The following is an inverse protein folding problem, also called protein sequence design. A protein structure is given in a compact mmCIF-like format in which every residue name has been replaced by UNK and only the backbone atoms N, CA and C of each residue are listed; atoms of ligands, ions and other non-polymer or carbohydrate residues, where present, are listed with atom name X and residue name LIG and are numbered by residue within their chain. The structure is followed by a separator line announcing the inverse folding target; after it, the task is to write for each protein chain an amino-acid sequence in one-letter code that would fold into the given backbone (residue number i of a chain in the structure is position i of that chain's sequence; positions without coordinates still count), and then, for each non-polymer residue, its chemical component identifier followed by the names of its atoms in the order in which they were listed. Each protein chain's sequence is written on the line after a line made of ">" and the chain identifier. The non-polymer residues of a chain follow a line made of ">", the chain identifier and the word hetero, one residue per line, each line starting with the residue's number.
data_IF_872822599731
#
_entry.id   IF_872822599731
#
_cell.length_a   1.000
_cell.length_b   1.000
_cell.length_c   1.000
_cell.angle_alpha   90.00
_cell.angle_beta   90.00
_cell.angle_gamma   90.00
#
_symmetry.space_group_name_H-M   'P 1'
#
loop_
_entity.id
_entity.type
_entity.pdbx_description
1 polymer ?
#
# COMPACT_ATOMS: atom_id res chain seq x y z
N UNK A 1 3.99 -14.21 0.33
CA UNK A 1 3.57 -12.84 -0.26
C UNK A 1 4.76 -11.92 -0.64
N UNK A 2 5.32 -11.76 0.55
CA UNK A 2 6.45 -10.28 0.73
C UNK A 2 6.59 -10.00 -0.90
N UNK A 3 7.20 -10.81 -1.61
CA UNK A 3 7.42 -10.14 -2.82
C UNK A 3 6.18 -9.91 -4.16
N UNK A 4 5.47 -10.03 -3.69
CA UNK A 4 4.46 -9.47 -4.62
C UNK A 4 3.24 -8.50 -4.52
N UNK A 5 2.81 -7.38 -5.66
CA UNK A 5 2.47 -6.22 -5.57
C UNK A 5 0.65 -7.51 -4.64
N UNK A 6 -0.11 -6.17 -4.06
CA UNK A 6 -0.69 -6.04 -3.57
C UNK A 6 -2.12 -6.68 -4.83
N UNK A 7 -2.16 -6.85 -5.74
CA UNK A 7 -3.12 -7.29 -7.07
C UNK A 7 -2.55 -9.02 -6.65
N UNK A 8 -1.62 -8.78 -7.17
CA UNK A 8 -0.81 -10.48 -7.50
C UNK A 8 -1.28 -10.98 -5.91
N UNK A 9 -0.65 -10.75 -5.02
CA UNK A 9 -1.08 -11.41 -3.60
C UNK A 9 -2.75 -11.36 -3.49
N UNK A 10 -3.90 -10.96 -3.53
CA UNK A 10 -5.22 -11.37 -3.56
C UNK A 10 -5.47 -12.11 -4.67
N UNK A 11 -4.95 -12.16 -5.74
CA UNK A 11 -5.32 -13.08 -6.94
C UNK A 11 -5.01 -14.33 -6.09
N UNK A 12 -3.40 -15.03 -5.48
CA UNK A 12 -2.98 -15.58 -4.94
C UNK A 12 -4.02 -16.22 -3.90
N UNK A 13 -4.34 -15.40 -3.01
CA UNK A 13 -5.41 -15.81 -1.61
C UNK A 13 -6.54 -16.36 -2.37
N UNK A 14 -7.18 -15.56 -3.28
CA UNK A 14 -8.12 -16.35 -3.95
C UNK A 14 -8.13 -17.22 -4.72
N UNK A 15 -7.29 -17.41 -5.18
CA UNK A 15 -6.95 -19.17 -5.93
C UNK A 15 -6.33 -20.23 -4.77
N UNK A 16 -6.08 -19.54 -3.72
CA UNK A 16 -5.91 -20.81 -2.10
C UNK A 16 -6.99 -20.98 -1.78
N UNK A 17 -8.29 -19.58 -1.41
CA UNK A 17 -9.68 -20.00 -0.96
C UNK A 17 -10.13 -21.10 -1.37
N UNK A 18 -10.02 -20.89 -3.20
CA UNK A 18 -10.89 -22.29 -4.01
C UNK A 18 -10.19 -23.30 -3.85
N UNK A 19 -8.79 -23.52 -3.89
CA UNK A 19 -8.30 -24.91 -3.24
C UNK A 19 -8.77 -25.52 -2.20
N UNK A 20 -9.07 -24.53 -1.52
CA UNK A 20 -9.33 -25.02 0.11
C UNK A 20 -10.72 -25.58 0.24
N UNK A 21 -11.46 -24.69 -0.26
CA UNK A 21 -13.46 -24.77 -0.13
C UNK A 21 -13.71 -25.53 -1.30
N UNK A 22 -13.29 -25.57 -2.57
CA UNK A 22 -13.69 -26.98 -3.76
C UNK A 22 -12.87 -28.20 -3.48
N UNK A 23 -11.53 -28.63 -3.17
CA UNK A 23 -10.97 -29.61 -2.76
C UNK A 23 -10.54 -29.98 -1.85
N UNK A 24 -10.98 -29.58 -0.81
CA UNK A 24 -10.52 -29.71 0.82
C UNK A 24 -8.98 -29.52 0.89
N UNK A 25 -8.25 -28.77 0.18
CA UNK A 25 -6.75 -28.74 0.51
C UNK A 25 -6.60 -27.81 1.52
N UNK A 26 -5.80 -28.52 2.42
CA UNK A 26 -5.18 -27.84 3.83
C UNK A 26 -3.64 -27.34 3.41
N UNK A 27 -4.09 -25.65 3.91
CA UNK A 27 -3.29 -24.48 3.29
C UNK A 27 -2.84 -24.19 4.88
N UNK A 28 -1.44 -23.49 4.94
CA UNK A 28 -0.72 -22.92 6.02
C UNK A 28 0.00 -21.35 5.02
N UNK A 29 -0.68 -20.73 5.54
CA UNK A 29 -0.34 -19.45 5.38
C UNK A 29 0.89 -18.81 6.33
N UNK A 30 1.81 -17.87 5.72
CA UNK A 30 2.86 -17.18 6.64
C UNK A 30 2.78 -15.43 5.82
N UNK A 31 1.86 -14.76 6.80
CA UNK A 31 2.03 -13.55 6.63
C UNK A 31 1.98 -12.61 7.43
N UNK A 32 2.51 -11.08 6.99
CA UNK A 32 2.54 -10.20 7.83
C UNK A 32 1.29 -9.13 7.70
N UNK A 33 0.20 -8.96 7.02
CA UNK A 33 -0.77 -8.53 6.45
C UNK A 33 -2.14 -8.89 6.91
N UNK A 34 -2.47 -8.70 7.97
CA UNK A 34 -3.89 -8.71 9.09
C UNK A 34 -5.07 -8.95 8.11
N UNK A 35 -5.57 -8.04 7.72
CA UNK A 35 -6.08 -8.05 6.57
C UNK A 35 -6.55 -8.98 5.51
N UNK A 36 -5.55 -9.98 4.66
CA UNK A 36 -5.63 -10.80 4.25
C UNK A 36 -6.17 -12.37 5.02
N UNK A 37 -5.43 -12.53 6.42
CA UNK A 37 -5.23 -13.15 7.25
C UNK A 37 -6.65 -14.10 8.15
N UNK A 38 -7.52 -12.88 8.27
CA UNK A 38 -8.32 -12.69 8.89
C UNK A 38 -9.34 -12.98 8.20
N UNK A 39 -9.95 -12.62 6.97
CA UNK A 39 -10.78 -12.82 5.56
C UNK A 39 -11.14 -14.31 5.33
N UNK A 40 -9.77 -14.90 5.17
CA UNK A 40 -9.03 -15.75 4.35
C UNK A 40 -8.82 -16.92 5.11
N UNK A 41 -8.78 -17.46 6.92
CA UNK A 41 -8.31 -18.25 7.66
C UNK A 41 -9.17 -18.87 8.76
N UNK A 42 -9.51 -20.03 9.09
CA UNK A 42 -10.55 -20.99 9.80
C UNK A 42 -9.12 -20.75 11.08
N UNK A 43 -7.86 -20.65 11.28
CA UNK A 43 -6.94 -20.36 12.15
C UNK A 43 -6.23 -19.91 12.46
N UNK A 44 -5.92 -18.81 13.44
CA UNK A 44 -4.52 -18.11 13.51
C UNK A 44 -3.85 -18.38 14.48
N UNK A 45 -2.65 -18.87 13.81
CA UNK A 45 -1.35 -19.03 15.24
C UNK A 45 -0.40 -17.44 15.12
N UNK A 46 -0.10 -16.84 16.47
CA UNK A 46 0.86 -16.09 16.76
C UNK A 46 1.36 -16.49 17.50
N UNK A 47 3.00 -15.84 16.58
CA UNK A 47 4.26 -16.51 17.23
C UNK A 47 5.06 -15.38 17.49
N UNK A 48 5.40 -15.13 19.41
CA UNK A 48 6.38 -13.90 19.48
C UNK A 48 7.40 -14.64 19.91
N UNK A 49 8.39 -13.85 19.46
CA UNK A 49 10.00 -13.96 19.97
C UNK A 49 10.43 -16.03 19.67
N UNK A 50 9.80 -16.56 18.92
CA UNK A 50 10.01 -18.21 18.93
C UNK A 50 8.93 -18.81 19.11
N UNK A 51 7.68 -18.48 20.03
CA UNK A 51 7.21 -18.98 20.80
C UNK A 51 5.51 -18.98 20.23
N UNK A 52 4.34 -19.78 20.26
CA UNK A 52 3.11 -19.43 20.06
C UNK A 52 2.91 -18.95 21.73
N UNK A 53 2.04 -17.80 21.51
CA UNK A 53 1.49 -17.08 21.99
C UNK A 53 0.00 -17.14 21.58
N UNK A 54 -0.55 -17.38 21.04
CA UNK A 54 -2.04 -17.56 20.56
C UNK A 54 -1.98 -18.64 19.58
N UNK A 55 -2.90 -19.14 19.90
CA UNK A 55 -3.83 -20.12 18.72
C UNK A 55 -5.50 -19.98 18.72
N UNK A 56 -6.33 -19.73 17.75
CA UNK A 56 -7.65 -19.52 17.71
C UNK A 56 -7.91 -19.52 16.09
N UNK A 57 -9.67 -18.74 16.36
CA UNK A 57 -10.28 -18.74 15.59
C UNK A 57 -9.88 -17.21 15.04
N UNK A 58 -10.02 -16.48 13.77
CA UNK A 58 -10.00 -15.26 13.47
C UNK A 58 -10.77 -14.33 14.82
N UNK A 59 -11.78 -14.22 15.24
CA UNK A 59 -12.36 -13.99 15.98
C UNK A 59 -12.06 -13.52 17.33
N UNK A 60 -11.25 -14.76 17.83
CA UNK A 60 -10.67 -15.15 19.29
C UNK A 60 -9.16 -14.24 19.16
N UNK A 61 -8.87 -14.85 18.05
CA UNK A 61 -7.64 -13.76 17.71
C UNK A 61 -7.79 -12.18 18.00
N UNK A 62 -8.53 -11.60 17.38
CA UNK A 62 -8.87 -10.30 17.49
C UNK A 62 -9.15 -9.61 18.83
N UNK A 63 -10.07 -10.63 19.17
CA UNK A 63 -10.00 -10.64 21.33
C UNK A 63 -9.03 -10.26 21.90
N UNK A 64 -7.76 -11.31 21.80
CA UNK A 64 -6.61 -11.23 22.19
C UNK A 64 -5.45 -10.21 21.80
N UNK A 65 -5.71 -10.05 20.51
CA UNK A 65 -4.55 -8.35 20.37
C UNK A 65 -5.38 -7.13 20.89
N UNK A 66 -6.24 -7.15 20.99
CA UNK A 66 -7.40 -5.41 21.57
C UNK A 66 -6.54 -5.70 23.28
N UNK A 67 -7.14 -7.65 23.93
CA UNK A 67 -6.48 -7.43 25.14
C UNK A 67 -5.06 -6.96 25.83
N UNK A 68 -4.27 -7.57 24.93
CA UNK A 68 -2.49 -7.23 25.17
C UNK A 68 -1.65 -6.21 24.06
N UNK A 69 -2.98 -5.42 23.62
CA UNK A 69 -2.02 -3.78 23.57
C UNK A 69 -1.55 -4.13 21.79
N UNK A 70 -2.31 -5.48 21.45
CA UNK A 70 -1.46 -5.66 20.01
C UNK A 70 -2.03 -5.09 18.66
N UNK A 71 -3.09 -4.03 18.85
CA UNK A 71 -3.88 -3.78 18.02
C UNK A 71 -2.93 -3.30 16.62
N UNK A 72 -1.78 -3.02 16.35
CA UNK A 72 -0.99 -3.42 15.02
C UNK A 72 -0.89 -4.67 13.99
N UNK A 73 -1.88 -5.75 14.25
CA UNK A 73 -1.93 -7.03 13.87
C UNK A 73 -3.62 -7.02 13.62
N UNK A 74 -4.23 -5.79 14.04
CA UNK A 74 -5.82 -5.96 13.96
C UNK A 74 -5.98 -5.63 12.47
N UNK A 75 -7.29 -6.05 11.74
CA UNK A 75 -7.53 -5.35 10.40
C UNK A 75 -8.02 -3.87 10.83
N UNK A 76 -7.88 -3.10 9.38
CA UNK A 76 -8.72 -1.65 9.94
C UNK A 76 -10.16 -1.63 10.42
N UNK A 77 -10.73 -2.67 10.09
CA UNK A 77 -12.02 -2.48 10.42
C UNK A 77 -12.25 -2.80 11.75
N UNK A 78 -11.73 -3.73 12.30
CA UNK A 78 -11.41 -4.59 14.04
C UNK A 78 -11.17 -3.33 14.51
N UNK A 79 -10.02 -2.66 13.98
CA UNK A 79 -9.28 -1.33 14.84
C UNK A 79 -10.53 -0.30 15.07
N UNK A 80 -10.89 -0.32 14.12
CA UNK A 80 -11.86 0.90 14.03
C UNK A 80 -12.90 0.71 15.23
N UNK A 81 -13.22 -0.39 15.37
CA UNK A 81 -14.53 -0.87 16.25
C UNK A 81 -13.60 -1.67 17.80
N UNK A 82 -12.50 -1.44 17.81
CA UNK A 82 -11.92 -2.23 19.22
C UNK A 82 -12.07 -1.48 20.69
N UNK A 83 -12.50 -0.06 20.61
CA UNK A 83 -13.11 0.69 21.72
C UNK A 83 -14.46 0.93 21.45
N UNK A 84 -15.65 0.18 20.80
CA UNK A 84 -17.01 0.22 20.73
C UNK A 84 -17.91 -1.01 20.92
N UNK A 85 -16.98 -1.93 20.78
CA UNK A 85 -17.82 -3.45 21.02
C UNK A 85 -16.70 -4.65 21.14
N UNK A 86 -17.20 -5.03 21.85
CA UNK A 86 -16.42 -6.57 22.05
C UNK A 86 -16.32 -7.79 20.98
N UNK A 87 -17.39 -7.53 20.52
CA UNK A 87 -17.11 -8.66 18.48
C UNK A 87 -17.08 -7.51 18.11
N UNK A 88 -15.88 -8.26 17.44
CA UNK A 88 -15.23 -6.45 16.43
C UNK A 88 -15.31 -7.73 14.84
N UNK A 89 -16.04 -6.75 14.38
CA UNK A 89 -15.88 -6.67 13.01
C UNK A 89 -14.71 -7.28 11.94
N UNK A 90 -14.54 -8.71 11.38
CA UNK A 90 -13.40 -8.84 10.60
C UNK A 90 -13.18 -8.37 9.26
N UNK A 91 -14.01 -7.87 8.61
CA UNK A 91 -13.95 -7.61 7.44
C UNK A 91 -15.16 -6.26 7.20
N UNK A 92 -14.96 -5.65 5.84
CA UNK A 92 -16.20 -4.42 5.47
C UNK A 92 -17.37 -4.73 5.56
N UNK A 93 -18.33 -5.77 5.22
CA UNK A 93 -19.43 -6.50 5.11
C UNK A 93 -19.94 -6.65 6.91
N UNK A 94 -19.03 -7.14 7.53
CA UNK A 94 -19.59 -6.78 9.36
C UNK A 94 -19.24 -5.88 9.73
N UNK A 95 -18.58 -5.03 9.23
CA UNK A 95 -18.56 -3.43 9.31
C UNK A 95 -19.68 -2.73 9.22
N UNK A 96 -19.98 -2.88 8.03
CA UNK A 96 -21.23 -1.75 7.40
C UNK A 96 -22.16 -2.55 8.41
N UNK A 97 -22.75 -3.62 8.32
CA UNK A 97 -23.67 -4.90 9.01
C UNK A 97 -24.09 -3.80 10.69
N UNK A 98 -23.12 -3.55 11.32
CA UNK A 98 -22.90 -3.08 12.75
C UNK A 98 -23.08 -1.80 12.95
N UNK A 99 -22.53 -0.77 11.79
CA UNK A 99 -22.94 0.65 11.89
C UNK A 99 -24.34 0.86 11.49
N UNK A 100 -24.83 0.09 10.77
CA UNK A 100 -26.61 0.10 10.70
C UNK A 100 -27.29 -0.11 12.05
N UNK A 101 -26.59 -1.43 12.45
CA UNK A 101 -27.62 -2.00 14.08
C UNK A 101 -27.28 -0.68 14.85
N UNK A 102 -25.66 0.31 14.64
CA UNK A 102 -25.60 1.30 15.67
C UNK A 102 -26.31 2.16 15.24
N UNK A 103 -27.36 2.42 14.34
CA UNK A 103 -28.20 3.51 13.73
C UNK A 103 -26.89 4.79 12.79
N UNK A 104 -25.98 4.30 12.89
CA UNK A 104 -24.96 5.13 11.76
C UNK A 104 -25.50 5.20 10.53
N UNK A 105 -26.46 5.78 10.34
CA UNK A 105 -26.36 5.58 8.45
C UNK A 105 -25.80 6.86 7.08
N UNK A 106 -25.06 7.56 7.72
CA UNK A 106 -24.81 8.88 7.21
C UNK A 106 -23.06 9.03 8.02
N UNK A 107 -22.20 8.92 7.06
CA UNK A 107 -21.36 9.25 7.33
C UNK A 107 -20.96 10.41 6.38
N UNK A 108 -20.93 11.75 6.76
CA UNK A 108 -20.43 12.62 6.15
C UNK A 108 -18.98 12.58 5.16
N UNK A 109 -19.30 12.45 4.01
CA UNK A 109 -17.77 12.60 2.82
C UNK A 109 -17.27 13.90 3.04
N UNK A 110 -16.53 13.61 4.63
CA UNK A 110 -15.17 15.09 4.23
C UNK A 110 -14.69 15.33 2.79
N UNK A 111 -15.26 16.02 1.83
CA UNK A 111 -14.87 16.76 0.44
C UNK A 111 -12.83 16.42 1.18
N UNK A 112 -12.46 15.69 1.10
CA UNK A 112 -10.64 16.27 0.93
C UNK A 112 -10.77 17.23 -0.38
N UNK A 113 -10.59 18.81 0.36
CA UNK A 113 -10.38 19.48 -0.10
C UNK A 113 -9.05 19.69 -0.97
N UNK A 114 -8.81 19.29 -2.03
CA UNK A 114 -7.44 19.74 -2.77
C UNK A 114 -7.20 21.00 -2.52
N UNK A 115 -6.34 21.51 -1.36
CA UNK A 115 -6.02 22.92 -1.26
C UNK A 115 -4.97 23.11 -2.49
N UNK A 116 -5.05 23.68 -3.60
CA UNK A 116 -4.03 23.71 -4.16
C UNK A 116 -2.77 24.60 -3.66
N UNK A 117 -1.76 24.10 -3.05
CA UNK A 117 -0.60 24.78 -2.20
C UNK A 117 0.16 25.94 -3.33
N UNK A 118 0.15 26.93 -3.17
CA UNK A 118 0.59 28.34 -3.89
C UNK A 118 1.92 28.23 -4.19
N UNK A 119 2.49 26.74 -3.03
CA UNK A 119 4.35 26.19 -3.35
C UNK A 119 4.95 26.26 -4.15
N UNK A 120 5.85 26.98 -4.74
CA UNK A 120 6.81 26.58 -6.06
C UNK A 120 6.86 24.64 -6.45
N UNK A 121 7.07 24.54 -7.53
CA UNK A 121 7.44 22.62 -7.37
C UNK A 121 9.08 22.78 -7.40
N UNK A 122 8.66 21.63 -6.41
CA UNK A 122 10.23 21.51 -5.94
C UNK A 122 10.62 20.30 -7.22
N UNK A 123 9.68 19.74 -7.60
CA UNK A 123 10.04 18.32 -8.71
C UNK A 123 9.26 18.07 -10.02
N UNK A 124 9.24 18.70 -10.86
CA UNK A 124 8.51 18.42 -12.27
C UNK A 124 9.00 17.67 -12.86
N UNK A 125 8.57 16.99 -13.58
CA UNK A 125 8.69 16.03 -14.58
C UNK A 125 7.59 16.07 -15.92
N UNK A 126 7.95 16.24 -17.09
CA UNK A 126 7.07 16.70 -17.78
C UNK A 126 7.19 15.62 -19.12
N UNK A 127 5.91 15.04 -19.72
CA UNK A 127 6.22 14.03 -20.74
C UNK A 127 7.59 13.13 -21.07
N UNK A 128 7.84 12.47 -19.15
CA UNK A 128 9.39 11.41 -19.53
C UNK A 128 8.63 9.90 -20.59
N UNK A 129 9.59 9.83 -20.79
CA UNK A 129 9.92 8.63 -21.62
C UNK A 129 10.82 7.88 -21.51
N UNK A 130 11.08 6.73 -20.90
CA UNK A 130 11.90 5.85 -20.42
C UNK A 130 12.75 4.11 -21.23
N UNK A 131 13.29 3.81 -21.51
CA UNK A 131 13.54 2.35 -22.10
C UNK A 131 15.02 1.99 -21.96
N UNK A 132 15.40 0.92 -20.94
CA UNK A 132 16.60 0.51 -20.91
C UNK A 132 17.62 0.29 -22.12
N UNK A 133 16.92 -0.56 -23.12
CA UNK A 133 17.73 -0.45 -24.08
C UNK A 133 16.86 -0.01 -25.73
N UNK A 134 17.61 0.38 -26.63
CA UNK A 134 17.04 0.76 -28.13
C UNK A 134 15.74 0.31 -28.67
N UNK A 135 15.74 -1.12 -28.40
CA UNK A 135 14.78 -2.04 -29.08
C UNK A 135 13.40 -2.64 -27.74
N UNK A 136 13.87 -2.33 -26.56
CA UNK A 136 13.51 -2.76 -25.51
C UNK A 136 11.59 -1.86 -25.38
N UNK A 137 10.73 -2.52 -25.03
CA UNK A 137 9.29 -1.81 -24.72
C UNK A 137 9.45 -0.31 -23.45
N UNK A 138 8.81 0.51 -23.81
CA UNK A 138 8.84 1.73 -23.45
C UNK A 138 8.30 1.52 -21.62
N UNK A 139 9.36 1.82 -20.69
CA UNK A 139 8.33 1.67 -19.29
C UNK A 139 7.94 2.87 -19.02
N UNK A 140 8.35 3.96 -19.10
CA UNK A 140 7.61 5.56 -19.17
C UNK A 140 7.50 6.07 -20.13
N UNK A 141 5.70 6.07 -20.29
CA UNK A 141 5.01 6.29 -21.77
C UNK A 141 4.46 7.64 -21.22
N UNK A 142 5.07 8.70 -21.33
CA UNK A 142 4.79 9.94 -21.25
C UNK A 142 4.04 10.46 -20.02
N UNK A 143 5.33 10.11 -19.08
CA UNK A 143 4.93 10.76 -17.61
C UNK A 143 5.35 11.65 -16.89
N UNK A 144 3.87 12.27 -16.46
CA UNK A 144 3.89 14.17 -15.76
C UNK A 144 3.49 13.67 -14.68
N UNK A 145 4.31 14.71 -13.22
CA UNK A 145 4.59 14.85 -12.40
C UNK A 145 5.38 15.91 -11.73
N UNK A 146 4.16 17.05 -10.56
CA UNK A 146 4.86 17.75 -10.15
C UNK A 146 4.49 17.95 -8.50
N UNK A 147 5.11 18.09 -7.92
CA UNK A 147 5.58 17.99 -6.10
C UNK A 147 6.35 18.89 -6.13
N UNK A 148 5.38 19.45 -5.01
CA UNK A 148 5.56 21.22 -4.76
C UNK A 148 6.20 20.88 -3.02
N UNK A 149 7.04 21.83 -2.86
CA UNK A 149 7.89 21.68 -1.58
C UNK A 149 7.15 21.57 -0.40
N UNK A 150 7.20 20.99 0.52
CA UNK A 150 7.52 20.14 1.61
C UNK A 150 6.56 19.05 1.65
N UNK A 151 5.92 18.68 -0.18
CA UNK A 151 4.99 17.12 0.06
C UNK A 151 5.21 16.21 0.09
N UNK A 152 4.73 15.24 1.02
CA UNK A 152 4.96 13.64 0.53
C UNK A 152 4.50 13.10 -0.36
N UNK A 153 5.26 12.32 -1.30
CA UNK A 153 4.58 11.99 -2.22
C UNK A 153 4.71 10.38 -2.53
N UNK A 154 3.22 9.95 -2.81
CA UNK A 154 3.27 8.43 -2.57
C UNK A 154 2.79 7.81 -4.24
N UNK A 155 4.09 6.64 -4.44
CA UNK A 155 4.33 6.37 -5.68
C UNK A 155 3.71 5.32 -6.13
N UNK A 156 2.10 4.54 -6.60
CA UNK A 156 1.60 3.32 -6.18
C UNK A 156 2.05 2.64 -7.51
N UNK A 157 1.64 1.37 -7.88
CA UNK A 157 1.25 0.31 -8.81
C UNK A 157 2.07 -1.01 -8.62
N UNK A 158 1.55 -1.83 -9.83
CA UNK A 158 1.72 -3.11 -10.06
C UNK A 158 3.66 -3.11 -10.21
N UNK A 159 3.94 -4.33 -9.66
CA UNK A 159 5.43 -4.63 -10.17
C UNK A 159 5.84 -4.56 -11.43
N UNK A 160 6.79 -4.09 -11.92
CA UNK A 160 7.42 -3.60 -13.24
C UNK A 160 6.53 -2.45 -13.81
N UNK A 161 5.48 -1.73 -13.22
CA UNK A 161 4.66 -0.47 -13.54
C UNK A 161 5.99 0.58 -13.88
N UNK A 162 6.88 0.56 -13.60
CA UNK A 162 7.85 1.95 -14.15
C UNK A 162 8.08 2.62 -12.72
N UNK A 163 7.94 2.20 -11.37
CA UNK A 163 7.86 3.58 -10.11
C UNK A 163 9.58 3.59 -9.83
N UNK A 164 10.53 2.36 -9.71
CA UNK A 164 12.00 2.45 -9.72
C UNK A 164 12.41 3.12 -11.05
N UNK A 165 12.32 2.72 -11.65
CA UNK A 165 12.48 3.55 -13.32
C UNK A 165 12.31 5.01 -13.10
N UNK A 166 10.93 5.71 -12.38
CA UNK A 166 10.75 6.95 -12.59
C UNK A 166 11.49 7.33 -11.16
N UNK A 167 11.63 6.83 -10.30
CA UNK A 167 12.88 7.48 -9.25
C UNK A 167 14.40 7.73 -9.42
N UNK A 168 14.65 6.49 -10.60
CA UNK A 168 15.97 6.21 -11.02
C UNK A 168 15.88 7.78 -11.84
N UNK A 169 15.22 8.08 -12.70
CA UNK A 169 15.29 8.67 -13.92
C UNK A 169 15.10 10.31 -12.42
N UNK A 170 14.42 10.35 -11.80
CA UNK A 170 14.18 11.82 -10.95
C UNK A 170 15.74 11.89 -10.11
N UNK A 171 16.32 10.76 -9.53
CA UNK A 171 17.92 10.83 -9.51
C UNK A 171 18.86 10.88 -10.36
N UNK A 172 18.32 11.40 -11.17
CA UNK A 172 19.49 11.01 -12.28
C UNK A 172 20.58 9.86 -12.46
N UNK A 173 20.03 9.06 -12.07
CA UNK A 173 20.77 7.63 -12.21
C UNK A 173 20.34 6.81 -13.53
N UNK A 174 19.38 7.57 -14.33
CA UNK A 174 19.15 6.85 -16.28
C UNK A 174 18.13 8.26 -16.37
N UNK A 175 18.87 8.63 -17.45
CA UNK A 175 18.06 9.59 -18.73
C UNK A 175 17.07 9.28 -19.62
N UNK A 176 16.01 9.97 -19.22
CA UNK A 176 14.90 9.62 -20.52
C UNK A 176 15.35 9.63 -21.72
N UNK A 177 15.12 9.51 -22.33
CA UNK A 177 15.45 9.38 -24.06
C UNK A 177 14.22 10.71 -24.39
N UNK A 178 13.12 11.23 -24.14
CA UNK A 178 12.31 11.81 -24.19
C UNK A 178 11.92 12.85 -23.12
N UNK A 179 11.12 13.82 -23.31
CA UNK A 179 10.77 14.34 -21.75
C UNK A 179 11.91 15.27 -21.05
N UNK A 180 11.56 16.08 -19.87
CA UNK A 180 12.24 16.74 -19.36
C UNK A 180 12.49 16.55 -17.73
N UNK A 181 13.05 16.96 -17.04
CA UNK A 181 12.59 17.21 -14.81
C UNK A 181 13.71 18.11 -14.85
N UNK A 182 13.09 18.81 -13.65
CA UNK A 182 13.40 19.79 -13.37
C UNK A 182 13.31 19.73 -11.58
N UNK A 183 14.20 20.30 -10.98
CA UNK A 183 14.49 20.39 -9.43
C UNK A 183 14.28 22.12 -9.12
N UNK A 184 13.84 22.39 -8.44
CA UNK A 184 13.50 23.54 -7.96
C UNK A 184 13.49 24.92 -9.06
N UNK A 185 12.91 24.78 -10.06
CA UNK A 185 12.88 25.48 -11.14
C UNK A 185 14.33 25.54 -12.41
N UNK A 186 14.98 24.59 -12.04
CA UNK A 186 16.57 24.14 -12.61
C UNK A 186 15.96 23.02 -13.34
N UNK A 187 16.97 22.86 -14.51
CA UNK A 187 17.06 21.89 -15.05
C UNK A 187 17.62 20.74 -14.40
N UNK A 188 17.31 19.29 -14.54
CA UNK A 188 18.41 18.24 -13.50
C UNK A 188 19.56 18.02 -14.04
N UNK A 189 20.02 18.66 -15.35
CA UNK A 189 20.99 18.16 -16.04
C UNK A 189 22.73 19.39 -15.85
N UNK A 190 21.47 20.75 -14.99
CA UNK A 190 22.53 21.46 -14.06
C UNK A 190 23.02 21.01 -12.88
N UNK A 191 22.40 20.54 -12.23
CA UNK A 191 23.02 19.61 -11.20
C UNK A 191 24.68 18.72 -11.40
N UNK A 192 25.87 19.35 -10.74
CA UNK A 192 26.51 17.96 -11.31
C UNK A 192 26.75 17.01 -9.75
N UNK A 193 27.29 16.09 -10.01
CA UNK A 193 27.13 14.76 -9.43
C UNK A 193 27.23 14.92 -7.97
N UNK A 194 26.62 14.48 -7.30
CA UNK A 194 26.14 14.96 -5.77
C UNK A 194 25.81 16.00 -5.31
N UNK A 195 25.48 17.12 -6.10
CA UNK A 195 24.99 18.09 -5.76
C UNK A 195 23.34 18.29 -5.54
N UNK A 196 22.93 16.92 -6.38
CA UNK A 196 21.43 16.67 -6.27
C UNK A 196 20.58 16.56 -4.59
N UNK A 197 21.45 15.73 -4.05
CA UNK A 197 20.92 15.08 -2.96
C UNK A 197 21.60 16.13 -1.66
N UNK A 198 22.11 17.38 -1.59
CA UNK A 198 22.34 18.25 -0.52
C UNK A 198 21.38 19.60 -0.97
N UNK A 199 20.24 19.08 -1.54
CA UNK A 199 19.17 20.33 -1.78
C UNK A 199 18.19 19.39 -1.98
N UNK A 200 17.63 18.12 -1.86
CA UNK A 200 16.66 17.37 -1.41
C UNK A 200 16.76 17.36 0.15
#
# INVERSE_FOLDING_TARGET
>A
TAQLDPIAARELLGILDRLNKEMGVTIIIAEHDPEELFDSCDKILYLAKGKTEFFGTPALTAKYFVKNALEGFLPETAKAFARLCDDLPLNVRQGRAKLEKLGVTDIPKQAVTDTERAEPYALQCKNLWQRYEKNSPDILKGCDLGIRKGECYGILGSNGGGKSTLLRVICGLCKPYMGAVSLFGKKQKAYKNGSLFREM
#
